data_IF_781705857238
#
_entry.id   IF_781705857238
#
_cell.length_a   1.000
_cell.length_b   1.000
_cell.length_c   1.000
_cell.angle_alpha   90.00
_cell.angle_beta   90.00
_cell.angle_gamma   90.00
#
_symmetry.space_group_name_H-M   'P 1'
#
loop_
_entity.id
_entity.type
_entity.pdbx_description
1 polymer ?
#
# COMPACT_ATOMS: atom_id res chain seq x y z
N UNK A 1 -6.15 17.24 -9.85
CA UNK A 1 -5.47 16.37 -8.84
C UNK A 1 -7.75 15.72 -8.96
N UNK A 2 -7.40 14.21 -8.66
CA UNK A 2 -8.99 14.00 -8.43
C UNK A 2 -8.48 12.48 -7.29
N UNK A 3 -10.06 12.72 -6.96
CA UNK A 3 -10.29 11.72 -5.60
C UNK A 3 -10.96 10.74 -5.94
N UNK A 4 -10.43 9.30 -6.51
CA UNK A 4 -10.95 7.89 -6.77
C UNK A 4 -11.23 7.07 -5.33
N UNK A 5 -12.21 6.53 -5.51
CA UNK A 5 -12.38 5.74 -3.92
C UNK A 5 -13.59 4.17 -4.93
N UNK A 6 -12.40 3.10 -4.66
CA UNK A 6 -12.93 1.46 -5.29
C UNK A 6 -12.90 0.60 -4.30
N UNK A 7 -14.54 0.09 -3.77
CA UNK A 7 -14.67 -1.03 -2.96
C UNK A 7 -13.27 -2.46 -3.51
N UNK A 8 -13.77 -3.11 -4.91
CA UNK A 8 -13.09 -4.08 -5.09
C UNK A 8 -12.63 -3.61 -6.75
N UNK A 9 -11.55 -3.83 -6.85
CA UNK A 9 -10.89 -3.65 -8.46
C UNK A 9 -9.33 -3.34 -9.04
N UNK A 10 -9.60 -3.20 -9.64
CA UNK A 10 -8.11 -2.83 -10.34
C UNK A 10 -8.05 -0.77 -10.40
N UNK A 11 -7.35 -0.23 -10.19
CA UNK A 11 -7.36 1.19 -10.16
C UNK A 11 -5.95 1.56 -10.67
N UNK A 12 -5.43 2.75 -11.55
CA UNK A 12 -4.87 3.32 -12.42
C UNK A 12 -4.67 5.01 -12.18
N UNK A 13 -4.34 5.39 -11.75
CA UNK A 13 -4.54 7.05 -11.08
C UNK A 13 -3.23 7.51 -11.64
N UNK A 14 -3.16 8.65 -12.38
CA UNK A 14 -1.84 9.48 -12.94
C UNK A 14 -1.22 10.22 -11.53
N UNK A 15 -2.14 11.21 -10.94
CA UNK A 15 -1.87 12.39 -9.93
C UNK A 15 -3.35 12.47 -8.78
N UNK A 16 -3.23 12.41 -8.07
CA UNK A 16 -4.69 11.80 -7.22
C UNK A 16 -4.41 11.28 -5.68
N UNK A 17 -5.49 11.54 -5.04
CA UNK A 17 -6.10 10.99 -3.68
C UNK A 17 -6.89 9.42 -4.09
N UNK A 18 -6.71 8.42 -3.64
CA UNK A 18 -6.99 7.26 -3.97
C UNK A 18 -7.38 6.06 -2.11
N UNK A 19 -8.57 5.67 -2.45
CA UNK A 19 -8.67 5.15 -1.62
C UNK A 19 -9.06 3.53 -2.13
N UNK A 20 -9.02 2.55 -1.72
CA UNK A 20 -9.50 1.14 -2.13
C UNK A 20 -9.45 -0.01 -0.71
N UNK A 21 -10.76 -0.68 -1.30
CA UNK A 21 -10.97 -1.97 -0.39
C UNK A 21 -10.03 -2.87 -0.57
N UNK A 22 -10.08 -4.06 -2.14
CA UNK A 22 -9.93 -5.33 -1.95
C UNK A 22 -8.94 -4.94 -3.33
N UNK A 23 -8.24 -4.83 -3.92
CA UNK A 23 -7.23 -5.35 -5.32
C UNK A 23 -6.09 -4.65 -5.42
N UNK A 24 -6.16 -4.00 -6.73
CA UNK A 24 -4.43 -3.95 -7.36
C UNK A 24 -4.85 -2.45 -7.66
N UNK A 25 -3.78 -1.50 -7.28
CA UNK A 25 -3.50 0.10 -7.38
C UNK A 25 -2.32 0.49 -7.62
N UNK A 26 -1.91 1.01 -8.73
CA UNK A 26 -0.80 2.16 -9.20
C UNK A 26 -1.78 3.48 -9.44
N UNK A 27 -0.57 4.14 -8.81
CA UNK A 27 -0.39 5.76 -8.63
C UNK A 27 0.87 6.35 -8.88
N UNK A 28 0.99 7.05 -9.64
CA UNK A 28 1.66 7.59 -9.97
C UNK A 28 2.33 8.73 -9.33
N UNK A 29 1.27 10.06 -8.92
CA UNK A 29 2.27 10.74 -7.74
C UNK A 29 0.76 11.02 -6.97
N UNK A 30 1.12 10.81 -5.39
CA UNK A 30 -0.28 11.23 -4.82
C UNK A 30 -0.45 10.41 -3.22
N UNK A 31 -0.98 10.44 -2.62
CA UNK A 31 -1.75 9.40 -1.33
C UNK A 31 -2.51 8.01 -1.94
N UNK A 32 -2.43 7.26 -1.14
CA UNK A 32 -3.44 6.01 -1.35
C UNK A 32 -3.17 5.73 0.10
N UNK A 33 -4.56 5.43 0.81
CA UNK A 33 -5.11 4.85 1.41
C UNK A 33 -5.88 3.72 1.20
N UNK A 34 -5.77 2.51 1.64
CA UNK A 34 -6.20 1.20 1.40
C UNK A 34 -6.34 0.40 2.98
N UNK A 35 -7.83 -0.12 3.05
CA UNK A 35 -8.63 -0.78 4.29
C UNK A 35 -9.25 -2.14 4.01
N UNK A 36 -8.87 -3.01 4.01
CA UNK A 36 -9.49 -4.14 4.19
C UNK A 36 -9.79 -5.43 5.81
N UNK A 37 -10.51 -5.76 5.87
CA UNK A 37 -10.87 -6.83 6.83
C UNK A 37 -10.37 -8.17 6.75
N UNK A 38 -10.30 -8.51 5.58
CA UNK A 38 -9.43 -9.71 5.11
C UNK A 38 -9.61 -9.79 3.59
N UNK A 39 -8.30 -10.07 3.32
CA UNK A 39 -7.98 -9.96 1.95
C UNK A 39 -6.39 -10.05 1.61
N UNK A 40 -6.06 -9.58 0.20
CA UNK A 40 -4.89 -9.71 -0.65
C UNK A 40 -4.57 -8.03 -0.96
N UNK A 41 -4.13 -7.43 -0.47
CA UNK A 41 -3.83 -5.69 -1.24
C UNK A 41 -2.29 -5.60 -2.10
N UNK A 42 -2.69 -5.31 -3.21
CA UNK A 42 -1.08 -5.34 -3.87
C UNK A 42 -1.30 -3.80 -4.45
N UNK A 43 -0.10 -2.84 -4.72
CA UNK A 43 -0.40 -1.60 -5.35
C UNK A 43 1.00 -1.50 -5.23
N UNK A 44 1.16 -0.29 -6.23
CA UNK A 44 2.65 0.83 -6.64
C UNK A 44 2.28 1.92 -6.70
N UNK A 45 3.28 2.77 -6.04
CA UNK A 45 3.31 4.05 -5.86
C UNK A 45 4.72 4.67 -6.40
N UNK A 46 4.66 5.77 -7.79
CA UNK A 46 5.89 6.09 -8.09
C UNK A 46 6.08 7.13 -6.89
N UNK A 47 5.69 8.12 -6.66
CA UNK A 47 5.75 9.12 -5.52
C UNK A 47 4.90 9.54 -4.73
N UNK A 48 4.97 9.85 -3.61
CA UNK A 48 4.29 9.99 -2.46
C UNK A 48 3.45 9.18 -0.92
N UNK A 49 2.91 9.55 -0.74
CA UNK A 49 2.28 8.55 0.96
C UNK A 49 1.58 7.33 0.75
N UNK A 50 1.86 6.41 1.04
CA UNK A 50 1.14 5.15 1.20
C UNK A 50 0.42 4.70 2.68
N UNK A 51 -0.43 4.69 2.86
CA UNK A 51 -1.10 3.87 4.15
C UNK A 51 -1.95 2.77 3.80
N UNK A 52 -1.61 1.57 4.67
CA UNK A 52 -2.34 -0.07 4.12
C UNK A 52 -2.89 -0.15 5.63
N UNK A 53 -4.04 -0.81 6.17
CA UNK A 53 -4.18 -1.83 7.48
C UNK A 53 -5.05 -2.72 6.57
N UNK A 54 -4.80 -4.01 7.18
CA UNK A 54 -5.51 -5.20 6.62
C UNK A 54 -5.55 -5.95 8.39
N UNK A 55 -6.78 -6.41 8.63
CA UNK A 55 -7.45 -7.29 9.58
C UNK A 55 -6.57 -8.45 9.59
N UNK A 56 -6.74 -9.27 8.50
CA UNK A 56 -6.12 -10.85 7.94
C UNK A 56 -5.56 -10.81 6.76
N UNK A 57 -4.59 -11.17 6.20
CA UNK A 57 -4.11 -11.30 4.61
C UNK A 57 -2.52 -10.70 4.06
N UNK A 58 -2.75 -10.63 3.10
CA UNK A 58 -1.20 -10.06 2.75
C UNK A 58 -1.19 -8.97 2.18
N UNK A 59 -0.47 -8.16 2.39
CA UNK A 59 0.38 -6.99 1.54
C UNK A 59 1.17 -6.92 0.95
N UNK A 60 1.40 -6.87 -0.48
CA UNK A 60 2.53 -6.24 -1.06
C UNK A 60 2.41 -4.88 -2.04
N UNK A 61 3.59 -4.43 -1.68
CA UNK A 61 3.74 -2.97 -2.83
C UNK A 61 5.19 -2.58 -2.95
N UNK A 62 4.92 -1.76 -3.50
CA UNK A 62 6.76 -0.84 -4.38
C UNK A 62 6.17 0.36 -4.08
N UNK A 63 6.88 1.34 -3.56
CA UNK A 63 7.21 2.86 -3.47
C UNK A 63 8.56 3.10 -3.86
N UNK A 64 8.50 3.96 -5.28
CA UNK A 64 9.27 4.92 -5.33
C UNK A 64 10.71 5.59 -4.70
N UNK A 65 9.21 6.60 -4.22
CA UNK A 65 9.90 7.51 -3.46
C UNK A 65 8.84 8.29 -2.70
N UNK A 66 9.07 8.14 -1.12
CA UNK A 66 7.94 8.59 -0.36
C UNK A 66 7.85 8.16 1.01
N UNK A 67 6.69 8.12 1.46
CA UNK A 67 7.15 7.58 3.25
C UNK A 67 5.54 6.41 3.13
N UNK A 68 5.98 5.31 3.40
CA UNK A 68 5.21 4.15 3.42
C UNK A 68 4.46 3.52 5.11
N UNK A 69 3.51 3.60 5.59
CA UNK A 69 3.10 2.84 6.59
C UNK A 69 1.38 1.90 6.39
N UNK A 70 2.17 0.83 6.99
CA UNK A 70 1.29 -0.55 6.70
C UNK A 70 1.12 -0.91 7.92
N UNK A 71 -0.37 -1.14 8.52
CA UNK A 71 -0.21 -2.13 9.83
C UNK A 71 -1.12 -3.22 9.19
N UNK A 72 -1.04 -4.72 9.51
CA UNK A 72 -1.44 -6.16 9.36
C UNK A 72 -1.60 -6.71 10.68
N UNK A 73 -3.48 -6.75 11.31
CA UNK A 73 -3.37 -7.68 12.61
C UNK A 73 -2.64 -8.99 12.47
N UNK A 74 -3.05 -9.86 11.21
CA UNK A 74 -2.31 -11.14 10.96
C UNK A 74 -2.36 -11.12 9.51
N UNK A 75 -1.15 -11.74 9.34
CA UNK A 75 -0.25 -12.07 7.97
C UNK A 75 0.90 -11.24 7.57
N UNK A 76 1.07 -11.00 5.96
CA UNK A 76 2.81 -10.99 5.81
C UNK A 76 2.58 -9.74 5.09
N UNK A 77 3.65 -8.39 5.56
CA UNK A 77 3.60 -7.31 4.79
C UNK A 77 5.19 -7.83 3.86
N UNK A 78 4.92 -7.44 2.50
CA UNK A 78 5.82 -7.57 1.81
C UNK A 78 6.06 -6.31 0.94
N UNK A 79 7.02 -5.14 0.95
CA UNK A 79 7.47 -4.24 0.46
C UNK A 79 8.72 -3.70 -0.64
N UNK A 80 8.71 -3.14 -1.28
CA UNK A 80 9.88 -2.54 -1.51
C UNK A 80 9.93 -0.94 -1.71
N UNK A 81 10.84 0.11 -1.26
CA UNK A 81 10.75 1.24 -0.97
C UNK A 81 12.27 1.93 -1.63
N UNK A 82 12.36 2.81 -2.73
CA UNK A 82 13.42 2.94 -3.13
C UNK A 82 13.89 4.17 -2.32
N UNK A 83 13.67 5.15 -2.24
CA UNK A 83 13.68 6.33 -1.26
C UNK A 83 12.86 6.78 -0.35
N UNK A 84 12.93 6.73 1.32
CA UNK A 84 11.71 6.84 1.65
C UNK A 84 11.88 6.04 3.44
N UNK A 85 10.91 6.78 4.09
CA UNK A 85 10.66 6.46 5.30
C UNK A 85 9.47 4.84 5.28
N UNK A 86 9.80 3.70 5.94
CA UNK A 86 9.25 2.77 6.09
C UNK A 86 8.20 2.50 7.37
N UNK A 87 7.11 2.06 7.74
CA UNK A 87 7.15 1.46 9.35
C UNK A 87 5.99 0.73 8.73
N UNK A 88 6.86 -0.63 9.32
CA UNK A 88 5.42 -1.45 9.10
C UNK A 88 5.47 -2.15 10.48
N UNK A 89 3.77 -1.99 10.63
CA UNK A 89 3.33 -2.97 11.97
C UNK A 89 2.57 -4.31 11.26
N UNK A 90 3.10 -5.29 11.91
CA UNK A 90 2.59 -6.89 12.18
C UNK A 90 2.00 -7.06 12.69
N UNK A 91 0.80 -7.64 13.56
CA UNK A 91 0.79 -8.68 14.57
C UNK A 91 0.64 -10.33 14.84
N UNK A 92 -0.33 -11.04 14.35
CA UNK A 92 0.51 -12.32 13.83
C UNK A 92 0.61 -12.79 12.73
N UNK A 93 2.63 -12.55 12.78
CA UNK A 93 2.62 -12.48 10.86
C UNK A 93 4.14 -11.64 11.00
N UNK A 94 4.79 -11.98 9.49
CA UNK A 94 6.25 -11.45 9.27
C UNK A 94 5.71 -10.09 8.34
N UNK A 95 6.64 -9.00 9.02
CA UNK A 95 6.91 -7.87 8.39
C UNK A 95 8.66 -7.63 7.55
N UNK A 96 8.48 -7.42 5.96
CA UNK A 96 9.89 -7.57 5.43
C UNK A 96 9.44 -6.04 4.64
N UNK A 97 10.74 -5.51 4.52
CA UNK A 97 10.77 -4.36 3.40
C UNK A 97 12.18 -4.53 2.86
N UNK A 98 12.28 -4.42 1.57
CA UNK A 98 14.11 -4.88 0.92
C UNK A 98 14.03 -3.27 0.47
N UNK A 99 14.62 -2.55 0.34
CA UNK A 99 15.77 -1.16 -0.09
C UNK A 99 16.54 -1.83 -0.99
N UNK A 100 16.09 -1.93 -2.62
CA UNK A 100 17.06 -1.35 -3.47
C UNK A 100 18.44 -0.50 -2.96
N UNK A 101 19.72 -1.31 -3.23
CA UNK A 101 20.76 -0.83 -3.38
C UNK A 101 21.30 0.53 -4.72
#
# INVERSE_FOLDING_TARGET
MGVTTVGVGVTTVGVGVTTVGVGVTTVGVGVTTVGVGAGTVTGSVGVGVVIVGVGAGTVTGTVGVGVVTVDVGAGTVTGTVGVGVVTLGAGRGGAGVAVPG
#
